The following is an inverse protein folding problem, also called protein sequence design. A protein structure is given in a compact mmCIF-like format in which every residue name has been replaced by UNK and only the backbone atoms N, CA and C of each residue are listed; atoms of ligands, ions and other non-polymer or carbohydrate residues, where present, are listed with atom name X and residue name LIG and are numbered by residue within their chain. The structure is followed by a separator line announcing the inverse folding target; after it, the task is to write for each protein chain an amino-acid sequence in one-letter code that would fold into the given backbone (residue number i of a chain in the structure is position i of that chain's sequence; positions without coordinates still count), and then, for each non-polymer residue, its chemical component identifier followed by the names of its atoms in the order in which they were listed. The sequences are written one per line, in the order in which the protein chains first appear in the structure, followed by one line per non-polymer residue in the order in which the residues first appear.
data_IF_776981793478
#
_entry.id   IF_776981793478
#
_cell.length_a   1.000
_cell.length_b   1.000
_cell.length_c   1.000
_cell.angle_alpha   90.00
_cell.angle_beta   90.00
_cell.angle_gamma   90.00
#
_symmetry.space_group_name_H-M   'P 1'
#
loop_
_entity.id
_entity.type
_entity.pdbx_description
1 polymer ?
#
# COMPACT_ATOMS: atom_id res chain seq x y z
N UNK A 1 -4.03 8.03 -11.53
CA UNK A 1 -3.36 7.39 -12.19
C UNK A 1 -2.38 5.86 -11.74
N UNK A 2 -2.29 6.20 -10.05
CA UNK A 2 -2.10 5.17 -9.64
C UNK A 2 -3.12 4.80 -8.36
N UNK A 3 -2.62 3.60 -8.27
CA UNK A 3 -3.79 2.57 -6.94
C UNK A 3 -2.23 2.36 -6.36
N UNK A 4 -2.38 2.79 -4.89
CA UNK A 4 -1.84 2.25 -4.13
C UNK A 4 -2.93 1.35 -3.14
N UNK A 5 -2.11 -0.25 -3.43
CA UNK A 5 -2.99 -1.06 -2.67
C UNK A 5 -2.56 -2.01 -1.43
N UNK A 6 -2.86 -1.70 0.03
CA UNK A 6 -2.15 -2.11 1.00
C UNK A 6 -3.60 -3.35 1.41
N UNK A 7 -3.18 -4.54 1.98
CA UNK A 7 -3.74 -5.60 2.86
C UNK A 7 -3.37 -5.21 4.23
N UNK A 8 -4.66 -5.39 4.68
CA UNK A 8 -4.31 -5.05 6.36
C UNK A 8 -4.99 -6.02 7.51
N UNK A 9 -4.12 -6.72 8.45
CA UNK A 9 -4.59 -7.45 9.22
C UNK A 9 -3.53 -7.08 10.38
N UNK A 10 -4.94 -6.73 11.70
CA UNK A 10 -4.55 -6.42 12.75
C UNK A 10 -3.22 -5.83 13.23
N UNK A 11 -3.32 -4.35 12.11
CA UNK A 11 -1.58 -3.77 12.20
C UNK A 11 -2.43 -2.54 12.16
N UNK A 12 -1.78 -1.02 12.98
CA UNK A 12 -2.49 0.20 12.72
C UNK A 12 -1.37 0.98 11.51
N UNK A 13 -2.09 0.78 10.66
CA UNK A 13 -0.95 1.60 9.38
C UNK A 13 -1.54 3.11 8.80
N UNK A 14 -2.28 4.20 10.03
CA UNK A 14 -2.25 5.14 9.68
C UNK A 14 -0.84 6.16 9.72
N UNK A 15 0.28 6.14 10.13
CA UNK A 15 1.54 6.60 10.05
C UNK A 15 2.07 5.97 8.38
N UNK A 16 2.19 4.90 8.43
CA UNK A 16 2.38 4.60 6.98
C UNK A 16 1.90 5.30 5.92
N UNK A 17 0.42 5.51 6.01
CA UNK A 17 -0.55 6.11 4.58
C UNK A 17 -0.55 6.97 4.33
N UNK A 18 -0.03 8.06 5.70
CA UNK A 18 -0.18 9.40 5.63
C UNK A 18 1.40 10.18 5.15
N UNK A 19 2.59 8.88 5.07
CA UNK A 19 3.30 9.38 4.99
C UNK A 19 3.64 8.75 3.29
N UNK A 20 2.80 7.75 2.83
CA UNK A 20 2.44 7.38 1.57
C UNK A 20 1.51 9.19 0.93
N UNK A 21 0.72 9.36 1.42
CA UNK A 21 -0.49 10.51 0.82
C UNK A 21 0.80 11.52 0.75
N UNK A 22 1.54 11.81 1.87
CA UNK A 22 1.97 13.15 1.46
C UNK A 22 3.10 12.58 0.47
N UNK A 23 3.77 12.14 0.01
CA UNK A 23 4.54 11.92 -0.90
C UNK A 23 4.12 11.46 -2.18
N UNK A 24 2.58 11.00 -2.22
CA UNK A 24 1.72 10.99 -3.63
C UNK A 24 1.74 12.27 -3.88
N UNK A 25 1.06 13.10 -2.67
CA UNK A 25 1.00 14.52 -3.40
C UNK A 25 2.00 15.74 -4.10
N UNK A 26 2.76 15.05 -3.27
CA UNK A 26 4.50 15.44 -4.19
C UNK A 26 4.59 15.50 -5.19
N UNK A 27 4.16 14.20 -6.52
CA UNK A 27 4.09 13.68 -7.49
C UNK A 27 3.24 14.64 -8.55
N UNK A 28 1.85 15.51 -7.79
CA UNK A 28 1.08 15.77 -9.32
C UNK A 28 0.23 15.02 -9.83
N UNK A 29 0.70 13.48 -9.78
CA UNK A 29 -0.42 12.50 -10.52
C UNK A 29 -1.27 11.95 -9.96
N UNK A 30 -2.49 11.73 -10.42
CA UNK A 30 -3.59 11.47 -10.04
C UNK A 30 -3.50 10.17 -9.32
N UNK A 31 -4.00 9.92 -7.86
CA UNK A 31 -3.90 8.55 -7.44
C UNK A 31 -4.98 8.23 -6.63
N UNK A 32 -4.66 7.24 -5.70
CA UNK A 32 -5.83 6.52 -4.83
C UNK A 32 -5.25 5.79 -3.64
N UNK A 33 -5.47 5.71 -2.59
CA UNK A 33 -4.81 4.32 -1.49
C UNK A 33 -6.19 3.87 -1.03
N UNK A 34 -5.75 2.77 -1.33
CA UNK A 34 -7.11 1.66 -1.23
C UNK A 34 -6.49 0.49 -0.39
N UNK A 35 -7.09 0.80 1.26
CA UNK A 35 -6.46 -0.36 2.05
C UNK A 35 -7.62 -1.62 2.37
N UNK A 36 -7.72 -3.16 2.34
CA UNK A 36 -8.75 -3.65 2.51
C UNK A 36 -8.15 -4.69 3.82
N UNK A 37 -9.40 -4.05 4.69
CA UNK A 37 -8.89 -4.92 6.03
C UNK A 37 -9.81 -6.14 6.47
N UNK A 38 -8.76 -7.15 6.61
CA UNK A 38 -8.90 -8.47 6.50
C UNK A 38 -9.41 -8.85 7.64
N UNK A 39 -10.69 -8.45 8.39
CA UNK A 39 -11.66 -8.53 9.15
C UNK A 39 -10.44 -8.80 10.53
N UNK A 40 -9.53 -7.58 10.74
CA UNK A 40 -8.84 -7.04 12.16
C UNK A 40 -9.90 -7.09 13.38
N UNK A 41 -9.25 -7.22 14.72
CA UNK A 41 -9.81 -6.77 15.74
C UNK A 41 -10.44 -5.21 15.70
N UNK A 42 -11.35 -4.76 16.43
CA UNK A 42 -12.13 -4.16 16.49
C UNK A 42 -11.43 -3.03 16.80
N UNK A 43 -10.51 -2.70 17.67
CA UNK A 43 -9.90 -1.76 18.19
C UNK A 43 -8.99 -1.37 16.90
N UNK A 44 -8.25 -2.03 16.25
CA UNK A 44 -7.52 -1.85 15.09
C UNK A 44 -8.58 -1.14 13.84
N UNK A 45 -9.33 -1.72 13.81
CA UNK A 45 -10.36 -1.28 12.96
C UNK A 45 -10.94 0.03 12.65
N UNK A 46 -10.80 0.78 14.17
CA UNK A 46 -11.29 1.86 14.51
C UNK A 46 -10.14 2.82 14.53
N UNK A 47 -8.96 2.30 15.18
CA UNK A 47 -8.19 3.43 14.51
C UNK A 47 -7.64 3.45 13.01
N UNK A 48 -7.86 2.73 12.05
CA UNK A 48 -7.54 2.95 10.56
C UNK A 48 -8.42 3.59 9.98
N UNK A 49 -9.51 3.77 10.58
CA UNK A 49 -10.76 4.81 10.12
C UNK A 49 -10.59 5.78 10.05
N UNK A 50 -9.95 6.47 10.24
CA UNK A 50 -9.33 7.86 10.59
C UNK A 50 -9.31 8.58 8.72
N UNK A 51 -8.29 7.18 8.54
CA UNK A 51 -7.69 7.36 6.97
C UNK A 51 -8.75 7.76 5.75
N UNK A 52 -10.19 6.99 5.82
CA UNK A 52 -10.99 7.98 4.90
C UNK A 52 -11.08 9.56 5.02
N UNK A 53 -11.06 9.56 6.04
CA UNK A 53 -10.89 11.62 6.22
C UNK A 53 -9.76 11.75 4.79
N UNK A 54 -8.69 11.59 4.85
CA UNK A 54 -8.30 11.92 3.13
C UNK A 54 -8.42 11.69 2.00
N UNK A 55 -8.73 12.97 1.11
CA UNK A 55 -9.23 12.47 0.13
C UNK A 55 -8.51 11.68 -0.84
N UNK A 56 -9.14 10.50 -1.38
CA UNK A 56 -8.81 9.51 -2.79
C UNK A 56 -7.72 8.20 -1.86
N UNK A 57 -8.19 8.38 -0.21
CA UNK A 57 -7.91 7.50 0.49
C UNK A 57 -9.35 6.64 1.16
N UNK A 58 -9.57 5.41 1.19
CA UNK A 58 -10.40 4.54 1.62
C UNK A 58 -9.85 3.06 2.47
N UNK A 59 -10.57 2.77 2.96
CA UNK A 59 -10.30 1.50 4.06
C UNK A 59 -11.93 0.76 3.81
N UNK A 60 -11.41 -0.46 3.24
CA UNK A 60 -12.49 -1.65 3.07
C UNK A 60 -12.42 -2.22 3.75
N UNK A 61 -13.35 -2.91 4.80
CA UNK A 61 -13.85 -3.75 6.01
C UNK A 61 -14.41 -4.87 5.27
N UNK A 62 -13.49 -6.07 5.73
CA UNK A 62 -14.09 -7.29 5.14
C UNK A 62 -14.50 -7.70 6.73
N UNK A 63 -15.61 -8.45 6.65
CA UNK A 63 -16.34 -8.99 7.77
C UNK A 63 -15.48 -10.25 8.31
N UNK A 64 -15.18 -11.07 7.40
CA UNK A 64 -14.07 -12.30 7.60
C UNK A 64 -12.96 -12.33 6.37
N UNK A 65 -12.28 -13.41 8.05
CA UNK A 65 -10.59 -13.52 6.95
C UNK A 65 -10.57 -13.92 5.71
N UNK A 66 -10.10 -13.74 5.08
CA UNK A 66 -9.82 -14.75 3.54
C UNK A 66 -8.64 -14.85 3.18
N UNK A 67 -7.52 -14.21 4.05
CA UNK A 67 -6.03 -14.31 3.97
C UNK A 67 -5.51 -13.28 2.47
N UNK A 68 -4.34 -13.65 2.10
CA UNK A 68 -3.81 -12.86 1.51
C UNK A 68 -4.09 -12.31 -0.11
N UNK A 69 -4.08 -13.83 -0.34
CA UNK A 69 -4.19 -13.77 -2.35
C UNK A 69 -5.42 -13.14 -2.57
N UNK A 70 -6.98 -13.77 -1.76
CA UNK A 70 -7.77 -13.14 -1.64
C UNK A 70 -8.21 -11.75 -1.78
N UNK A 71 -6.98 -10.81 -0.67
CA UNK A 71 -7.49 -9.71 -0.41
C UNK A 71 -6.75 -8.75 -1.58
N UNK A 72 -5.49 -9.63 -1.96
CA UNK A 72 -4.54 -8.74 -2.92
C UNK A 72 -5.73 -8.96 -4.43
N UNK A 73 -6.54 -9.95 -4.58
CA UNK A 73 -7.24 -9.53 -5.67
C UNK A 73 -8.49 -8.95 -5.64
N UNK A 74 -8.95 -8.63 -4.48
CA UNK A 74 -10.26 -7.63 -4.10
C UNK A 74 -9.50 -6.66 -4.35
N UNK A 75 -8.00 -5.92 -3.97
CA UNK A 75 -8.00 -4.59 -3.69
C UNK A 75 -7.90 -4.16 -5.53
N UNK A 76 -7.61 -5.43 -6.15
CA UNK A 76 -7.04 -4.79 -7.82
C UNK A 76 -8.13 -4.91 -8.32
N UNK A 77 -9.65 -5.63 -7.71
CA UNK A 77 -10.61 -5.64 -8.71
C UNK A 77 -11.40 -3.70 -8.24
N UNK A 78 -10.90 -3.88 -7.24
CA UNK A 78 -11.49 -2.13 -6.90
C UNK A 78 -10.52 -0.55 -7.06
N UNK A 79 -9.98 -1.12 -7.60
CA UNK A 79 -8.94 0.09 -7.92
C UNK A 79 -9.39 0.88 -9.46
N UNK A 80 -9.09 2.18 -9.39
CA UNK A 80 -10.18 2.98 -9.80
C UNK A 80 -8.63 3.71 -11.38
N UNK A 81 -7.13 2.96 -10.91
CA UNK A 81 -6.33 3.40 -11.55
C UNK A 81 -5.82 1.85 -12.33
N UNK A 82 -5.63 2.35 -13.54
CA UNK A 82 -4.82 1.17 -14.42
C UNK A 82 -3.30 0.60 -13.28
N UNK A 83 -3.05 1.86 -13.17
CA UNK A 83 -1.23 1.02 -12.39
C UNK A 83 -1.81 0.62 -11.04
N UNK A 84 -1.16 -0.30 -10.63
CA UNK A 84 -1.40 -0.72 -9.31
C UNK A 84 0.07 -1.22 -8.68
N UNK A 85 0.24 -0.33 -7.45
CA UNK A 85 1.23 -0.97 -6.48
C UNK A 85 0.97 -1.23 -5.39
N UNK A 86 1.21 -2.38 -5.09
CA UNK A 86 0.84 -3.36 -3.92
C UNK A 86 2.18 -3.10 -3.02
N UNK A 87 1.82 -2.86 -1.30
CA UNK A 87 2.51 -2.21 -0.15
C UNK A 87 1.86 -3.02 0.59
N UNK A 88 3.12 -4.02 1.51
CA UNK A 88 2.82 -4.94 2.69
C UNK A 88 3.00 -3.37 4.31
N UNK A 89 1.52 -3.59 4.82
CA UNK A 89 2.04 -2.60 5.97
C UNK A 89 3.31 -2.95 7.04
N UNK A 90 4.42 -3.93 6.61
CA UNK A 90 5.74 -3.93 7.53
C UNK A 90 6.63 -3.84 7.04
N UNK A 91 6.49 -2.69 5.11
CA UNK A 91 7.00 -2.10 4.69
C UNK A 91 7.29 -0.36 5.17
N UNK A 92 8.10 0.13 4.65
CA UNK A 92 8.21 1.77 4.83
C UNK A 92 9.21 2.22 3.43
N UNK A 93 8.54 3.45 2.61
CA UNK A 93 9.41 3.70 1.54
C UNK A 93 10.84 4.26 2.22
N UNK A 94 11.83 4.52 1.39
CA UNK A 94 12.52 4.88 1.35
C UNK A 94 13.14 5.77 0.34
N UNK A 95 13.36 6.99 0.97
CA UNK A 95 13.55 8.58 0.80
C UNK A 95 12.09 9.00 -0.01
N UNK A 96 12.26 10.52 -0.13
CA UNK A 96 11.10 11.04 -0.09
C UNK A 96 10.57 11.06 -1.86
N UNK A 97 11.08 10.50 -2.33
CA UNK A 97 11.07 10.19 -4.25
C UNK A 97 10.54 9.29 -4.39
N UNK A 98 10.26 7.86 -3.54
CA UNK A 98 9.67 6.97 -3.79
C UNK A 98 8.66 6.57 -4.64
N UNK A 99 7.99 6.95 -4.54
CA UNK A 99 6.30 7.12 -5.48
C UNK A 99 6.99 8.18 -7.20
N UNK A 100 7.56 8.98 -6.82
CA UNK A 100 7.68 9.63 -8.17
C UNK A 100 8.70 8.87 -9.24
N UNK A 101 9.84 7.96 -8.22
CA UNK A 101 10.32 6.95 -9.02
C UNK A 101 9.59 5.81 -10.03
N UNK A 102 8.52 5.21 -9.21
CA UNK A 102 7.81 4.10 -9.63
C UNK A 102 6.99 4.88 -10.91
N UNK A 103 6.67 6.16 -10.79
CA UNK A 103 5.91 6.70 -11.82
C UNK A 103 6.49 6.66 -13.08
N UNK A 104 7.64 6.99 -12.80
CA UNK A 104 8.65 7.76 -13.87
C UNK A 104 9.23 6.60 -14.71
N UNK A 105 8.90 5.25 -14.10
CA UNK A 105 9.47 4.00 -14.46
C UNK A 105 8.23 3.18 -15.08
N UNK A 106 7.07 3.62 -14.94
CA UNK A 106 5.93 3.02 -15.80
C UNK A 106 5.64 2.83 -16.84
N UNK A 107 5.94 2.18 -17.86
CA UNK A 107 5.65 2.07 -19.39
C UNK A 107 4.97 0.82 -19.41
N UNK A 108 3.89 0.17 -19.09
CA UNK A 108 3.03 -0.50 -19.30
C UNK A 108 3.13 -1.85 -18.97
N UNK A 109 4.12 -1.64 -18.64
CA UNK A 109 4.20 -3.21 -18.32
C UNK A 109 4.80 -3.45 -16.62
N UNK A 110 4.83 -4.39 -15.71
CA UNK A 110 5.02 -4.68 -14.60
C UNK A 110 6.49 -3.97 -14.06
N UNK A 111 6.06 -2.98 -13.39
CA UNK A 111 7.50 -2.40 -12.83
C UNK A 111 7.47 -2.91 -11.20
N UNK A 112 8.66 -3.92 -10.88
CA UNK A 112 9.50 -4.68 -9.67
C UNK A 112 10.63 -3.38 -9.14
N UNK A 113 9.77 -3.15 -7.91
CA UNK A 113 10.73 -2.72 -7.28
C UNK A 113 11.73 -3.05 -6.07
N UNK A 114 12.70 -2.90 -5.46
CA UNK A 114 13.44 -3.40 -4.88
C UNK A 114 12.92 -2.90 -3.21
N UNK A 115 13.10 -4.06 -2.38
CA UNK A 115 13.15 -3.79 -1.02
C UNK A 115 14.85 -3.20 -0.51
N UNK A 116 14.88 -2.17 0.59
CA UNK A 116 16.03 -1.97 1.60
C UNK A 116 15.65 -2.33 2.94
N UNK A 117 17.02 -3.05 3.24
CA UNK A 117 16.90 -3.66 4.70
C UNK A 117 17.76 -2.50 5.34
N UNK A 118 17.65 -2.60 6.82
CA UNK A 118 19.17 -2.06 7.24
C UNK A 118 19.82 -3.02 7.65
N UNK A 119 20.96 -2.39 6.79
CA UNK A 119 22.43 -3.76 7.04
C UNK A 119 22.15 -4.98 7.16
N UNK A 120 21.05 -5.74 6.97
CA UNK A 120 21.07 -7.35 7.21
C UNK A 120 20.86 -7.90 6.04
N UNK A 121 22.42 -8.47 5.75
CA UNK A 121 22.84 -9.50 4.20
C UNK A 121 21.54 -9.85 3.88
N UNK A 122 20.85 -11.11 5.06
CA UNK A 122 20.56 -12.43 5.26
C UNK A 122 18.86 -11.71 4.46
N UNK A 123 18.73 -10.45 4.46
CA UNK A 123 17.21 -10.30 4.34
C UNK A 123 17.26 -10.06 2.67
N UNK A 124 18.56 -10.09 2.14
CA UNK A 124 18.27 -9.46 0.88
C UNK A 124 17.70 -10.68 -0.36
N UNK A 125 17.92 -11.91 0.21
CA UNK A 125 16.89 -12.66 -0.27
C UNK A 125 15.56 -12.64 -0.49
N UNK A 126 15.26 -12.52 0.48
CA UNK A 126 13.95 -12.21 0.76
C UNK A 126 13.09 -10.80 0.37
N UNK A 127 14.03 -9.84 0.09
CA UNK A 127 14.04 -8.73 -0.54
C UNK A 127 13.32 -8.95 -2.21
N UNK A 128 14.17 -9.87 -2.72
CA UNK A 128 13.91 -10.26 -4.14
C UNK A 128 12.22 -10.98 -4.11
N UNK A 129 11.79 -11.44 -3.41
CA UNK A 129 10.57 -11.97 -3.39
C UNK A 129 9.35 -11.78 -2.26
N UNK A 130 9.75 -10.86 -1.61
CA UNK A 130 8.98 -10.42 -0.54
C UNK A 130 7.77 -9.39 -1.38
#
# INVERSE_FOLDING_TARGET
MLSILIPVYNINCVSLVRKLYEMALLTEFPFEILLADDASCRKVREENRVLNRLDGCRVLELETNHGPAFIRNYLGEQARYPYLLFLDTDTSPVGEDFLFLYLKNVGGQVVCGGFCYPEEGDSFLRNKYG
#
